data_IF_999526820343
#
_entry.id   IF_999526820343
#
_cell.length_a   1.000
_cell.length_b   1.000
_cell.length_c   1.000
_cell.angle_alpha   90.00
_cell.angle_beta   90.00
_cell.angle_gamma   90.00
#
_symmetry.space_group_name_H-M   'P 1'
#
loop_
_entity.id
_entity.type
_entity.pdbx_description
1 polymer ?
#
# COMPACT_ATOMS: atom_id res chain seq x y z
N UNK A 1 -7.78 20.96 -15.63
CA UNK A 1 -6.95 19.99 -15.32
C UNK A 1 -7.12 18.73 -16.07
N UNK A 2 -5.43 18.18 -16.15
CA UNK A 2 -5.50 16.65 -17.45
C UNK A 2 -5.86 16.01 -17.19
N UNK A 3 -6.66 14.82 -17.49
CA UNK A 3 -6.90 13.63 -16.92
C UNK A 3 -5.98 12.57 -17.05
N UNK A 4 -4.82 12.84 -17.58
CA UNK A 4 -3.58 11.86 -17.60
C UNK A 4 -2.80 12.23 -16.25
N UNK A 5 -2.65 13.32 -15.91
CA UNK A 5 -1.85 13.85 -14.84
C UNK A 5 -2.62 13.29 -13.65
N UNK A 6 -4.30 13.71 -13.55
CA UNK A 6 -5.05 13.25 -12.35
C UNK A 6 -4.81 11.39 -12.06
N UNK A 7 -5.12 11.15 -13.50
CA UNK A 7 -4.98 9.11 -13.54
C UNK A 7 -3.58 8.66 -12.78
N UNK A 8 -2.31 9.47 -13.35
CA UNK A 8 -1.10 9.11 -12.67
C UNK A 8 -0.98 9.34 -11.57
N UNK A 9 -1.60 10.56 -10.72
CA UNK A 9 -1.22 10.93 -9.33
C UNK A 9 -2.28 10.01 -8.46
N UNK A 10 -3.50 9.15 -8.95
CA UNK A 10 -4.34 8.59 -8.24
C UNK A 10 -3.90 6.96 -8.22
N UNK A 11 -2.86 6.66 -9.17
CA UNK A 11 -2.34 5.67 -9.28
C UNK A 11 -0.95 5.71 -8.19
N UNK A 12 -0.27 6.49 -8.39
CA UNK A 12 0.90 6.90 -7.24
C UNK A 12 0.51 6.73 -6.26
N UNK A 13 -0.57 7.42 -5.70
CA UNK A 13 -1.05 7.60 -4.58
C UNK A 13 -1.72 6.01 -3.64
N UNK A 14 -2.09 5.41 -5.33
CA UNK A 14 -3.21 4.33 -4.58
C UNK A 14 -1.92 3.46 -4.08
N UNK A 15 -0.88 3.07 -5.16
CA UNK A 15 0.15 2.09 -4.77
C UNK A 15 0.97 2.99 -3.66
N UNK A 16 1.11 4.16 -2.81
CA UNK A 16 1.88 4.45 -1.91
C UNK A 16 0.81 3.87 -0.81
N UNK A 17 -0.68 4.30 -0.44
CA UNK A 17 -1.29 3.36 0.19
C UNK A 17 -1.06 2.16 0.51
N UNK A 18 -1.43 1.47 -0.47
CA UNK A 18 -0.67 -0.27 -0.07
C UNK A 18 0.46 0.16 0.96
N UNK A 19 1.25 0.49 0.02
CA UNK A 19 2.59 0.85 1.13
C UNK A 19 2.75 0.67 2.43
N UNK A 20 1.40 2.14 3.21
CA UNK A 20 1.33 2.66 4.12
C UNK A 20 0.41 1.28 4.85
N UNK A 21 -0.66 0.82 4.47
CA UNK A 21 -1.38 -0.18 4.92
C UNK A 21 -0.48 -1.30 5.53
N UNK A 22 0.59 -2.10 4.71
CA UNK A 22 1.63 -2.41 5.07
C UNK A 22 2.37 -2.16 6.12
N UNK A 23 2.98 -1.17 6.70
CA UNK A 23 3.47 -0.78 7.21
C UNK A 23 2.74 -0.76 8.51
N UNK A 24 1.67 0.32 8.48
CA UNK A 24 1.02 0.11 10.03
C UNK A 24 0.36 -1.04 10.55
N UNK A 25 0.19 -2.46 9.15
CA UNK A 25 -0.28 -3.52 9.64
C UNK A 25 1.19 -4.15 10.58
N UNK A 26 2.10 -3.89 10.22
CA UNK A 26 3.92 -4.33 10.10
C UNK A 26 3.96 -4.15 11.62
N UNK A 27 3.93 -2.32 11.72
CA UNK A 27 3.86 -1.87 13.03
C UNK A 27 3.38 -2.32 14.28
N UNK A 28 2.09 -2.80 14.53
CA UNK A 28 1.54 -3.67 15.53
C UNK A 28 1.84 -4.56 14.83
N UNK A 29 2.23 -5.54 14.31
CA UNK A 29 2.71 -7.07 14.33
C UNK A 29 4.13 -7.33 15.01
N UNK A 30 4.69 -6.06 14.97
CA UNK A 30 6.53 -6.04 15.18
C UNK A 30 5.86 -6.19 16.75
N UNK A 31 4.82 -5.23 17.22
CA UNK A 31 4.98 -5.12 19.05
C UNK A 31 4.22 -6.83 19.54
N UNK A 32 3.86 -7.78 18.77
CA UNK A 32 3.69 -8.95 19.17
C UNK A 32 4.96 -9.87 18.79
N UNK A 33 5.82 -9.64 17.69
CA UNK A 33 6.28 -10.68 17.22
C UNK A 33 7.55 -10.87 17.77
N UNK A 34 8.17 -9.25 17.91
CA UNK A 34 9.59 -9.12 18.69
C UNK A 34 9.79 -8.04 19.44
N UNK A 35 8.67 -8.03 20.54
CA UNK A 35 8.84 -7.65 22.16
C UNK A 35 10.01 -6.77 22.02
N UNK A 36 11.19 -7.63 22.43
CA UNK A 36 12.66 -7.07 22.77
C UNK A 36 13.52 -6.28 22.05
N UNK A 37 13.57 -6.64 20.80
CA UNK A 37 13.84 -5.49 19.79
C UNK A 37 14.43 -4.37 20.43
N UNK A 38 15.50 -3.72 20.66
CA UNK A 38 16.22 -2.74 21.03
C UNK A 38 15.83 -1.76 20.07
N UNK A 39 14.81 -0.77 20.84
CA UNK A 39 14.37 0.74 19.75
C UNK A 39 14.98 2.02 20.69
N UNK A 40 15.27 2.77 19.58
CA UNK A 40 16.08 4.30 20.38
C UNK A 40 14.91 4.73 20.47
N UNK A 41 13.48 4.41 19.81
CA UNK A 41 11.80 5.16 20.04
C UNK A 41 11.31 4.46 20.03
N UNK A 42 9.88 4.57 20.94
CA UNK A 42 9.35 3.87 21.43
C UNK A 42 7.99 5.02 21.15
N UNK A 43 6.81 4.30 20.80
CA UNK A 43 5.42 4.84 20.75
C UNK A 43 5.03 4.91 22.15
N UNK A 44 4.35 6.10 22.64
CA UNK A 44 4.15 6.25 24.15
C UNK A 44 2.69 5.47 24.42
N UNK A 45 2.95 5.26 26.00
CA UNK A 45 1.64 4.32 25.40
C UNK A 45 1.47 2.41 25.61
N UNK A 46 2.28 2.07 25.20
CA UNK A 46 2.63 0.96 25.17
C UNK A 46 1.63 0.53 23.79
N UNK A 47 1.26 -0.97 24.00
CA UNK A 47 0.41 -1.46 23.54
C UNK A 47 -0.78 -0.95 23.03
N UNK A 48 -1.43 0.27 24.40
CA UNK A 48 -2.30 0.79 23.91
C UNK A 48 -2.65 1.60 22.47
N UNK A 49 -0.91 2.60 22.66
CA UNK A 49 -0.59 3.71 22.12
C UNK A 49 -0.50 3.37 20.68
N UNK A 50 0.07 1.74 20.52
CA UNK A 50 0.61 0.94 19.40
C UNK A 50 -1.39 0.79 17.92
N UNK A 51 -1.82 0.80 18.96
CA UNK A 51 -3.45 0.33 18.05
C UNK A 51 -3.78 1.71 18.13
N UNK A 52 -3.87 2.54 18.87
CA UNK A 52 -4.67 4.00 18.54
C UNK A 52 -3.93 4.63 17.45
N UNK A 53 -2.55 4.67 17.20
CA UNK A 53 -1.88 5.07 16.02
C UNK A 53 -1.85 4.10 14.90
N UNK A 54 -1.32 3.22 14.74
CA UNK A 54 -1.01 2.11 13.71
C UNK A 54 -2.40 1.46 13.44
N UNK A 55 -3.43 1.21 14.36
CA UNK A 55 -5.33 0.96 13.85
C UNK A 55 -5.45 1.99 13.47
N UNK A 56 -5.70 3.14 13.88
CA UNK A 56 -6.34 4.97 13.43
C UNK A 56 -5.47 5.22 11.95
N UNK A 57 -4.28 4.79 12.00
CA UNK A 57 -3.27 4.85 10.68
C UNK A 57 -3.82 4.39 9.66
N UNK A 58 -4.26 2.79 10.27
CA UNK A 58 -4.54 1.54 9.07
C UNK A 58 -5.94 1.82 8.39
N UNK A 59 -7.05 1.98 9.14
CA UNK A 59 -8.35 2.64 9.00
C UNK A 59 -8.67 3.63 8.41
N UNK A 60 -7.42 4.82 8.54
CA UNK A 60 -7.42 5.77 7.61
C UNK A 60 -6.96 5.94 6.20
N UNK A 61 -5.87 5.17 6.19
CA UNK A 61 -5.47 5.38 4.88
C UNK A 61 -5.99 3.82 3.80
N UNK A 62 -6.93 2.73 4.77
CA UNK A 62 -7.43 2.11 3.91
C UNK A 62 -8.75 2.93 3.55
N UNK A 63 -9.50 3.69 4.02
CA UNK A 63 -10.54 4.77 3.53
C UNK A 63 -10.06 5.51 2.55
N UNK A 64 -8.91 6.20 2.52
CA UNK A 64 -8.18 7.04 1.26
C UNK A 64 -8.15 6.10 0.49
N UNK A 65 -7.53 4.95 0.11
CA UNK A 65 -7.31 4.18 -0.58
C UNK A 65 -8.97 3.37 -1.07
N UNK A 66 -10.06 3.11 -0.42
CA UNK A 66 -11.23 3.21 -1.02
C UNK A 66 -11.92 4.67 -1.92
N UNK A 67 -11.23 5.45 -1.73
CA UNK A 67 -11.91 7.30 -1.83
C UNK A 67 -11.04 7.51 -3.63
N UNK A 68 -9.99 6.88 -3.69
CA UNK A 68 -9.13 6.75 -4.63
C UNK A 68 -9.64 6.20 -5.95
N UNK A 69 -11.02 5.14 -6.05
CA UNK A 69 -11.67 4.58 -7.17
C UNK A 69 -12.67 5.36 -7.25
N UNK A 70 -12.91 6.39 -6.48
CA UNK A 70 -14.42 7.62 -6.99
C UNK A 70 -13.70 8.63 -7.82
N UNK A 71 -14.35 8.64 -9.35
CA UNK A 71 -13.88 9.80 -10.13
C UNK A 71 -14.54 10.95 -8.80
N UNK A 72 -13.67 11.95 -9.51
CA UNK A 72 -14.67 13.51 -9.46
C UNK A 72 -15.24 13.85 -10.28
N UNK A 73 -16.43 14.69 -10.18
CA UNK A 73 -17.39 14.84 -11.39
C UNK A 73 -16.89 15.75 -12.37
N UNK A 74 -15.86 16.61 -12.51
CA UNK A 74 -15.26 17.46 -12.67
C UNK A 74 -14.70 16.85 -14.16
N UNK A 75 -13.77 15.94 -14.18
CA UNK A 75 -13.12 15.26 -15.02
C UNK A 75 -14.01 14.32 -16.06
N UNK A 76 -13.25 15.29 -17.42
CA UNK A 76 -14.32 14.90 -18.81
C UNK A 76 -13.61 13.16 -19.20
N UNK A 77 -13.81 12.79 -17.89
CA UNK A 77 -13.92 10.45 -18.70
C UNK A 77 -15.29 10.17 -18.66
N UNK A 78 -14.98 9.60 -19.76
CA UNK A 78 -16.77 9.47 -20.56
C UNK A 78 -17.38 8.81 -19.74
N UNK A 79 -17.12 7.86 -18.75
CA UNK A 79 -17.77 7.39 -18.06
C UNK A 79 -16.84 6.89 -16.29
N UNK A 80 -17.58 7.28 -15.27
CA UNK A 80 -17.18 6.83 -14.04
C UNK A 80 -16.64 5.50 -14.12
N UNK A 81 -17.21 4.29 -14.94
CA UNK A 81 -16.80 2.98 -14.54
C UNK A 81 -15.38 3.33 -15.47
N UNK A 82 -15.30 4.02 -16.36
CA UNK A 82 -13.65 3.75 -17.46
C UNK A 82 -12.55 4.41 -16.21
N UNK A 83 -12.63 4.94 -15.57
CA UNK A 83 -11.90 5.85 -14.25
C UNK A 83 -11.84 4.82 -13.41
N UNK A 84 -12.38 3.88 -13.05
CA UNK A 84 -12.49 3.38 -11.64
C UNK A 84 -11.98 1.55 -12.30
N UNK A 85 -12.42 1.47 -13.42
CA UNK A 85 -11.18 0.21 -14.06
C UNK A 85 -10.16 0.41 -14.37
N UNK A 86 -9.34 1.40 -15.26
CA UNK A 86 -8.00 2.25 -15.32
C UNK A 86 -7.76 2.11 -13.89
N UNK A 87 -7.85 3.13 -12.63
CA UNK A 87 -7.35 2.92 -11.88
C UNK A 87 -6.90 1.59 -11.02
N UNK A 88 -8.05 0.59 -11.15
CA UNK A 88 -8.02 -0.61 -10.56
C UNK A 88 -7.24 -1.99 -11.45
N UNK A 89 -7.12 -1.71 -12.87
CA UNK A 89 -6.10 -2.65 -13.31
C UNK A 89 -4.93 -1.78 -13.34
N UNK A 90 -4.39 -0.68 -13.28
CA UNK A 90 -3.56 0.21 -13.28
C UNK A 90 -3.00 -0.28 -11.99
N UNK A 91 -3.50 -0.27 -10.93
CA UNK A 91 -3.11 -0.50 -9.48
C UNK A 91 -2.37 -2.01 -9.48
N UNK A 92 -3.48 -2.89 -9.91
CA UNK A 92 -3.13 -4.35 -9.71
C UNK A 92 -1.71 -4.62 -10.79
N UNK A 93 -1.76 -4.07 -11.77
CA UNK A 93 -0.36 -4.27 -12.67
C UNK A 93 0.67 -3.76 -12.04
N UNK A 94 0.78 -2.81 -11.83
CA UNK A 94 1.58 -1.86 -11.25
C UNK A 94 2.26 -3.00 -9.73
N UNK A 95 1.10 -3.45 -9.09
CA UNK A 95 1.81 -4.31 -7.65
C UNK A 95 2.13 -5.64 -8.50
N UNK A 96 2.16 -6.33 -8.89
CA UNK A 96 2.46 -7.39 -9.27
C UNK A 96 3.67 -7.38 -9.76
N UNK A 97 4.12 -6.43 -10.38
CA UNK A 97 5.68 -6.58 -10.78
C UNK A 97 6.44 -6.30 -9.81
N UNK A 98 6.56 -6.11 -8.37
CA UNK A 98 7.59 -6.13 -7.58
C UNK A 98 7.42 -7.79 -7.11
N UNK A 99 5.90 -8.53 -6.94
CA UNK A 99 5.78 -9.65 -6.53
C UNK A 99 6.40 -10.68 -7.99
N UNK A 100 6.29 -10.42 -8.93
CA UNK A 100 6.87 -11.13 -10.07
C UNK A 100 8.23 -10.63 -9.91
N UNK A 101 8.74 -9.89 -9.42
CA UNK A 101 10.48 -9.80 -9.86
C UNK A 101 10.96 -10.69 -8.31
N UNK A 102 10.04 -10.19 -7.26
CA UNK A 102 10.91 -11.20 -6.10
C UNK A 102 10.87 -12.90 -6.67
N UNK A 103 9.67 -12.70 -7.18
CA UNK A 103 9.50 -14.76 -6.95
C UNK A 103 10.33 -14.99 -8.23
N UNK A 104 11.40 -14.58 -9.16
CA UNK A 104 11.94 -14.52 -10.25
C UNK A 104 13.25 -14.82 -9.17
N UNK A 105 13.50 -14.16 -8.80
CA UNK A 105 14.63 -13.73 -7.48
C UNK A 105 15.15 -14.82 -6.29
N UNK A 106 13.88 -15.38 -6.22
CA UNK A 106 13.84 -16.66 -4.91
C UNK A 106 14.22 -17.85 -5.76
N UNK A 107 13.57 -18.03 -7.23
CA UNK A 107 13.90 -19.22 -8.09
C UNK A 107 15.44 -19.19 -8.55
N UNK A 108 15.96 -17.69 -8.87
CA UNK A 108 17.45 -18.08 -8.91
C UNK A 108 18.04 -18.20 -7.79
N UNK A 109 18.34 -18.13 -7.06
CA UNK A 109 18.75 -18.29 -5.42
C UNK A 109 18.78 -19.69 -5.16
N UNK A 110 17.48 -20.45 -5.17
CA UNK A 110 17.58 -22.29 -5.46
C UNK A 110 18.71 -22.59 -6.58
N UNK A 111 18.67 -21.88 -7.65
CA UNK A 111 19.50 -22.70 -8.71
C UNK A 111 20.82 -22.65 -8.26
N UNK A 112 20.94 -21.50 -7.27
CA UNK A 112 22.75 -21.19 -7.86
C UNK A 112 23.50 -22.02 -6.93
N UNK A 113 21.99 -22.40 -5.22
CA UNK A 113 22.29 -22.96 -4.33
C UNK A 113 22.56 -24.50 -4.28
N UNK A 114 22.08 -25.06 -5.45
CA UNK A 114 22.81 -26.29 -6.28
C UNK A 114 23.61 -26.91 -6.92
N UNK A 115 24.10 -25.27 -7.04
CA UNK A 115 26.01 -26.06 -7.80
C UNK A 115 26.72 -25.88 -6.69
#
# INVERSE_FOLDING_TARGET
MNVAFFLLSALTIGLYLIMYMMMYAAAIRLRYTQPDLPRSYRVPGGRAGIWIIAGGGLLAVLFSFAVTFFPPSQLPVGSPATYTALVASGTLLFLAIPFAISRSMDRQKRQKGKR
#
